data_IF_576993125296
#
_entry.id   IF_576993125296
#
_cell.length_a   1.000
_cell.length_b   1.000
_cell.length_c   1.000
_cell.angle_alpha   90.00
_cell.angle_beta   90.00
_cell.angle_gamma   90.00
#
_symmetry.space_group_name_H-M   'P 1'
#
loop_
_entity.id
_entity.type
_entity.pdbx_description
1 polymer ?
#
# COMPACT_ATOMS: atom_id res chain seq x y z
N UNK A 1 71.54 16.14 35.78
CA UNK A 1 70.31 16.40 35.52
C UNK A 1 70.02 17.46 34.52
N UNK A 2 69.43 17.08 33.29
CA UNK A 2 68.98 18.10 32.62
C UNK A 2 67.31 17.93 32.59
N UNK A 3 66.32 18.92 32.91
CA UNK A 3 64.87 18.97 32.51
C UNK A 3 64.65 18.89 31.45
N UNK A 4 64.24 17.83 30.70
CA UNK A 4 63.45 17.91 29.55
C UNK A 4 62.30 18.95 29.78
N UNK A 5 62.27 19.94 29.31
CA UNK A 5 60.98 20.54 29.43
C UNK A 5 60.19 20.18 27.64
N UNK A 6 59.92 19.27 27.94
CA UNK A 6 58.72 18.73 26.69
C UNK A 6 57.48 19.99 26.13
N UNK A 7 58.22 20.20 25.54
CA UNK A 7 57.00 21.51 24.62
C UNK A 7 56.39 21.23 23.87
N UNK A 8 54.77 20.60 24.53
CA UNK A 8 53.38 20.03 23.78
C UNK A 8 53.62 21.06 22.62
N UNK A 9 53.81 20.87 21.64
CA UNK A 9 53.68 21.83 20.41
C UNK A 9 52.61 20.62 19.75
N UNK A 10 51.60 20.98 19.95
CA UNK A 10 50.33 20.37 19.01
C UNK A 10 49.56 21.17 18.47
N UNK A 11 49.93 22.32 17.72
CA UNK A 11 49.15 23.41 17.00
C UNK A 11 49.17 22.87 15.87
N UNK A 12 48.04 21.73 15.90
CA UNK A 12 47.18 21.22 14.60
C UNK A 12 46.50 23.07 13.95
N UNK A 13 46.88 22.93 13.01
CA UNK A 13 46.14 24.03 12.33
C UNK A 13 44.91 23.78 12.16
N UNK A 14 43.90 24.21 13.46
CA UNK A 14 42.31 24.33 13.48
C UNK A 14 42.11 25.82 12.95
N UNK A 15 41.85 25.71 11.64
CA UNK A 15 41.09 26.82 11.33
C UNK A 15 39.83 27.08 11.97
N UNK A 16 39.97 28.38 12.50
CA UNK A 16 38.48 28.92 13.59
C UNK A 16 37.49 28.97 13.26
N UNK A 17 36.62 27.93 12.60
CA UNK A 17 35.54 27.88 11.76
C UNK A 17 34.72 28.40 13.20
N UNK A 18 33.87 29.55 12.86
CA UNK A 18 33.34 29.93 13.78
C UNK A 18 31.61 29.76 13.99
N UNK A 19 31.35 29.02 12.65
CA UNK A 19 30.31 28.11 12.85
C UNK A 19 30.66 26.82 12.47
N UNK A 20 30.51 25.04 12.78
CA UNK A 20 30.56 24.32 12.56
C UNK A 20 29.66 23.94 11.35
N UNK A 21 28.82 24.02 10.97
CA UNK A 21 27.32 24.09 10.53
C UNK A 21 27.60 25.30 9.13
N UNK A 22 27.65 25.02 7.98
CA UNK A 22 27.19 26.10 6.39
C UNK A 22 26.12 25.59 6.56
N UNK A 23 24.80 26.32 7.06
CA UNK A 23 23.54 26.32 6.38
C UNK A 23 23.62 26.41 4.62
N UNK A 24 22.25 25.87 4.24
CA UNK A 24 22.32 25.98 2.97
C UNK A 24 20.84 26.97 2.42
N UNK A 25 21.13 27.67 1.50
CA UNK A 25 20.13 29.15 1.70
C UNK A 25 18.52 28.62 0.87
N UNK A 26 18.34 27.61 0.49
CA UNK A 26 17.79 26.98 0.03
C UNK A 26 16.90 25.95 0.96
N UNK A 27 17.03 25.73 2.20
CA UNK A 27 16.53 24.95 2.97
C UNK A 27 15.35 25.15 3.23
N UNK A 28 14.91 26.43 2.54
CA UNK A 28 13.42 26.50 2.79
C UNK A 28 12.36 25.69 1.82
N UNK A 29 13.28 25.05 0.62
CA UNK A 29 12.69 24.32 -0.58
C UNK A 29 11.94 23.15 0.29
N UNK A 30 12.82 22.44 1.46
CA UNK A 30 12.25 21.19 1.98
C UNK A 30 10.46 20.88 2.54
N UNK A 31 10.15 22.26 2.53
CA UNK A 31 8.47 22.95 2.48
C UNK A 31 8.11 21.82 1.25
N UNK A 32 8.74 21.52 0.22
CA UNK A 32 7.77 21.12 -0.61
C UNK A 32 8.10 19.61 -0.75
N UNK A 33 9.04 19.24 -0.18
CA UNK A 33 9.57 17.73 -0.95
C UNK A 33 9.56 17.47 0.86
N UNK A 34 9.50 15.94 1.02
CA UNK A 34 9.72 14.83 1.84
C UNK A 34 11.29 14.44 1.72
N UNK A 35 11.93 14.65 0.26
CA UNK A 35 13.06 14.48 -0.24
C UNK A 35 14.58 15.44 1.02
N UNK A 36 15.18 14.98 1.85
CA UNK A 36 16.12 15.45 2.33
C UNK A 36 17.22 16.08 1.47
N UNK A 37 16.45 17.26 1.01
CA UNK A 37 17.44 18.51 0.68
C UNK A 37 17.88 19.77 1.49
N UNK A 38 18.44 20.32 0.84
CA UNK A 38 18.46 21.62 1.70
C UNK A 38 19.39 21.52 2.96
N UNK A 39 20.25 20.44 3.28
CA UNK A 39 20.43 20.10 4.89
C UNK A 39 21.80 21.14 5.81
N UNK A 40 22.10 21.69 4.66
CA UNK A 40 23.97 22.30 4.58
C UNK A 40 24.54 21.02 4.42
N UNK A 41 25.36 21.49 5.21
CA UNK A 41 27.27 21.08 5.38
C UNK A 41 27.98 21.23 6.60
N UNK A 42 29.13 20.17 7.17
CA UNK A 42 29.96 20.64 8.14
C UNK A 42 31.09 20.06 7.18
N UNK A 43 32.16 20.83 7.06
CA UNK A 43 32.51 20.70 5.53
C UNK A 43 32.52 20.35 4.21
N UNK A 44 32.72 18.70 3.85
CA UNK A 44 32.34 17.93 2.58
C UNK A 44 31.20 16.82 3.61
N UNK A 45 30.81 16.84 4.60
CA UNK A 45 29.81 16.41 5.01
C UNK A 45 28.54 16.13 5.75
N UNK A 46 27.55 15.73 5.57
CA UNK A 46 26.88 15.93 6.74
C UNK A 46 26.40 16.44 7.86
N UNK A 47 25.92 17.61 8.00
CA UNK A 47 25.52 17.96 9.20
C UNK A 47 25.50 16.63 10.54
N UNK A 48 25.80 16.17 11.98
CA UNK A 48 25.37 15.55 13.01
C UNK A 48 23.65 15.35 13.40
N UNK A 49 23.14 16.27 12.86
CA UNK A 49 21.98 16.31 12.90
C UNK A 49 21.25 15.22 11.97
N UNK A 50 21.40 15.78 11.00
CA UNK A 50 20.50 15.07 9.60
C UNK A 50 21.23 13.65 9.94
N UNK A 51 22.60 13.63 10.12
CA UNK A 51 23.03 12.12 10.19
C UNK A 51 22.66 11.02 11.28
N UNK A 52 22.16 11.89 12.19
CA UNK A 52 21.19 11.18 13.56
C UNK A 52 19.52 11.11 12.79
N UNK A 53 19.13 12.17 12.25
CA UNK A 53 18.11 11.99 12.23
C UNK A 53 17.43 10.52 10.98
N UNK A 54 18.75 10.13 9.97
CA UNK A 54 19.21 9.70 8.86
C UNK A 54 19.20 7.68 9.70
N UNK A 55 19.73 7.94 10.51
CA UNK A 55 20.19 6.84 11.38
C UNK A 55 18.65 6.30 12.06
N UNK A 56 18.09 6.89 12.75
CA UNK A 56 16.78 6.81 13.89
C UNK A 56 15.83 6.38 12.43
N UNK A 57 15.48 6.70 11.06
CA UNK A 57 15.03 6.73 10.32
C UNK A 57 15.18 5.46 9.57
N UNK A 58 16.67 4.74 9.86
CA UNK A 58 17.05 3.87 9.10
C UNK A 58 16.38 2.77 9.99
N UNK A 59 16.94 3.09 11.46
CA UNK A 59 16.62 2.05 12.46
C UNK A 59 15.03 1.63 12.33
N UNK A 60 13.99 2.32 12.62
CA UNK A 60 12.60 2.32 12.31
C UNK A 60 12.18 1.70 11.22
N UNK A 61 12.81 1.95 9.81
CA UNK A 61 12.55 1.16 8.44
C UNK A 61 13.13 -0.38 8.69
N UNK A 62 14.13 -0.61 9.37
CA UNK A 62 14.86 -2.42 9.68
C UNK A 62 13.64 -2.92 10.56
N UNK A 63 12.93 -1.78 12.03
CA UNK A 63 12.19 -2.30 12.37
C UNK A 63 10.62 -3.02 12.43
N UNK A 64 10.57 -1.94 11.37
CA UNK A 64 8.95 -2.40 10.49
C UNK A 64 9.06 -3.31 9.79
N UNK A 65 10.29 -3.66 8.75
CA UNK A 65 10.03 -5.25 7.92
C UNK A 65 9.94 -6.65 9.28
N UNK A 66 10.06 -6.30 10.67
CA UNK A 66 10.15 -7.23 11.77
C UNK A 66 9.02 -7.63 12.46
N UNK A 67 8.32 -6.08 12.38
CA UNK A 67 6.89 -5.81 13.25
C UNK A 67 6.10 -7.34 12.09
N UNK A 68 5.30 -7.94 13.02
CA UNK A 68 4.50 -8.72 12.80
C UNK A 68 3.14 -8.58 12.93
N UNK A 69 2.37 -8.59 12.24
CA UNK A 69 0.40 -8.32 11.56
C UNK A 69 -0.16 -9.00 12.30
N UNK A 70 -1.04 -8.23 13.57
CA UNK A 70 -1.54 -8.55 14.27
C UNK A 70 -3.40 -9.02 13.39
N UNK A 71 -3.27 -9.87 12.79
CA UNK A 71 -4.46 -10.47 11.50
C UNK A 71 -5.50 -10.68 12.25
N UNK A 72 -5.72 -11.02 13.52
CA UNK A 72 -6.61 -11.51 14.46
C UNK A 72 -7.33 -9.94 14.88
N UNK A 73 -6.45 -8.74 16.05
CA UNK A 73 -7.18 -7.78 15.66
C UNK A 73 -7.89 -7.24 14.18
N UNK A 74 -7.23 -7.52 13.33
CA UNK A 74 -7.61 -6.39 12.07
C UNK A 74 -8.74 -7.31 11.24
N UNK A 75 -8.66 -8.54 11.74
CA UNK A 75 -9.98 -9.41 11.17
C UNK A 75 -11.28 -9.00 11.85
N UNK A 76 -11.02 -9.05 13.39
CA UNK A 76 -12.19 -7.82 14.44
C UNK A 76 -12.83 -6.80 14.25
N UNK A 77 -11.76 -5.95 13.67
CA UNK A 77 -11.83 -4.67 13.47
C UNK A 77 -12.60 -4.46 12.08
N UNK A 78 -12.20 -4.93 11.19
CA UNK A 78 -12.76 -5.64 9.61
C UNK A 78 -14.44 -6.33 9.88
N UNK A 79 -14.42 -7.23 10.68
CA UNK A 79 -15.61 -7.39 10.43
C UNK A 79 -16.96 -6.93 11.40
N UNK A 80 -16.42 -6.10 12.20
CA UNK A 80 -17.30 -4.84 12.92
C UNK A 80 -17.76 -3.86 12.08
N UNK A 81 -17.59 -4.15 10.60
CA UNK A 81 -17.60 -2.52 9.78
C UNK A 81 -19.30 -2.99 8.90
N UNK A 82 -20.24 -2.11 9.14
CA UNK A 82 -21.67 -2.56 7.65
C UNK A 82 -21.28 -3.22 6.60
N UNK A 83 -20.31 -2.53 6.10
CA UNK A 83 -19.89 -2.82 5.15
C UNK A 83 -19.33 -4.24 4.63
N UNK A 84 -19.06 -4.93 5.87
CA UNK A 84 -18.13 -6.27 5.42
C UNK A 84 -18.89 -7.36 4.93
N UNK A 85 -18.38 -8.16 4.35
CA UNK A 85 -19.45 -9.76 3.84
C UNK A 85 -19.56 -10.55 4.96
N UNK A 86 -20.80 -10.78 4.44
CA UNK A 86 -21.65 -11.55 5.50
C UNK A 86 -20.84 -13.12 5.79
N UNK A 87 -19.48 -13.18 6.12
CA UNK A 87 -18.63 -14.25 6.46
C UNK A 87 -17.34 -13.46 7.09
N UNK A 88 -17.22 -14.72 8.34
CA UNK A 88 -16.23 -14.54 8.83
C UNK A 88 -15.01 -14.36 7.94
N UNK A 89 -13.39 -13.30 8.14
CA UNK A 89 -12.43 -13.27 7.37
C UNK A 89 -11.62 -14.37 7.43
N UNK A 90 -10.64 -14.67 6.25
CA UNK A 90 -10.41 -16.09 6.81
C UNK A 90 -8.60 -15.12 6.76
N UNK A 91 -8.10 -16.44 7.96
CA UNK A 91 -7.02 -16.40 8.57
C UNK A 91 -6.13 -16.39 7.84
N UNK A 92 -4.87 -16.91 6.43
CA UNK A 92 -4.15 -17.62 6.21
C UNK A 92 -2.69 -17.17 5.73
N UNK A 93 -2.24 -18.54 5.58
CA UNK A 93 -0.50 -18.03 5.78
C UNK A 93 -0.05 -18.69 4.46
N UNK A 94 1.23 -18.20 4.17
CA UNK A 94 1.62 -18.59 2.80
C UNK A 94 2.72 -19.97 3.17
N UNK A 95 3.71 -20.14 2.04
CA UNK A 95 4.49 -21.15 2.54
C UNK A 95 5.91 -20.72 3.27
N UNK A 96 6.10 -19.68 3.69
CA UNK A 96 7.34 -19.06 4.29
C UNK A 96 6.80 -18.71 5.39
N UNK A 97 7.28 -19.88 6.82
CA UNK A 97 7.05 -20.17 7.77
C UNK A 97 7.71 -19.08 8.69
N UNK A 98 8.00 -18.42 8.52
CA UNK A 98 8.52 -17.23 9.16
C UNK A 98 9.00 -15.93 7.79
N UNK A 99 9.36 -15.03 8.93
CA UNK A 99 9.94 -13.80 8.35
C UNK A 99 10.93 -14.24 7.77
N UNK A 100 12.02 -14.47 8.17
CA UNK A 100 13.66 -14.96 7.55
C UNK A 100 13.49 -15.54 6.36
N UNK A 101 12.44 -16.68 6.56
CA UNK A 101 12.10 -17.71 5.29
C UNK A 101 11.52 -16.50 3.92
N UNK A 102 10.61 -15.82 4.54
CA UNK A 102 9.82 -14.75 3.49
C UNK A 102 10.97 -13.73 2.88
N UNK A 103 12.01 -13.22 3.53
CA UNK A 103 12.60 -12.71 2.74
C UNK A 103 14.07 -13.34 2.13
N UNK A 104 14.19 -14.39 2.03
CA UNK A 104 15.19 -15.17 1.26
C UNK A 104 14.88 -15.84 0.46
N UNK A 105 13.19 -16.42 0.31
CA UNK A 105 12.39 -17.47 -0.69
C UNK A 105 10.84 -16.36 -1.32
N UNK A 106 11.08 -15.61 -1.87
CA UNK A 106 10.15 -14.23 -2.73
C UNK A 106 9.01 -15.77 -3.27
N UNK A 107 9.35 -16.90 -3.84
CA UNK A 107 8.53 -18.01 -4.44
C UNK A 107 7.75 -18.64 -3.33
N UNK A 108 8.11 -18.88 -2.36
CA UNK A 108 6.85 -19.24 -0.93
C UNK A 108 5.98 -18.33 -0.71
N UNK A 109 6.64 -16.95 -0.65
CA UNK A 109 5.38 -15.80 -0.29
C UNK A 109 4.39 -15.78 -1.27
N UNK A 110 4.45 -16.49 -2.62
CA UNK A 110 3.52 -16.15 -3.65
C UNK A 110 2.49 -17.40 -3.43
N UNK A 111 2.64 -18.13 -2.85
CA UNK A 111 1.55 -19.34 -2.71
C UNK A 111 1.03 -19.35 -1.23
N UNK A 112 0.01 -19.64 -1.22
CA UNK A 112 -0.83 -20.67 0.12
C UNK A 112 -0.08 -21.76 0.99
N UNK A 113 0.24 -22.07 1.80
CA UNK A 113 0.60 -23.28 2.52
C UNK A 113 -0.74 -23.91 2.20
N UNK A 114 -0.51 -25.35 2.43
CA UNK A 114 -1.35 -26.52 2.14
C UNK A 114 -2.57 -26.69 3.37
N UNK A 115 -2.45 -25.88 4.14
CA UNK A 115 -3.61 -25.96 5.85
C UNK A 115 -4.28 -24.54 4.83
N UNK A 116 -3.86 -23.22 4.74
CA UNK A 116 -4.48 -22.06 3.89
C UNK A 116 -5.63 -22.54 2.78
N UNK A 117 -4.63 -23.45 1.83
CA UNK A 117 -5.11 -24.17 0.73
C UNK A 117 -6.38 -24.88 0.90
N UNK A 118 -6.14 -25.65 1.75
CA UNK A 118 -7.14 -26.77 1.89
C UNK A 118 -8.48 -26.09 2.37
N UNK A 119 -8.28 -24.72 3.76
CA UNK A 119 -9.04 -24.11 3.94
C UNK A 119 -10.19 -23.89 2.84
N UNK A 120 -9.58 -22.98 1.88
CA UNK A 120 -10.51 -21.99 0.72
C UNK A 120 -11.07 -23.24 -0.02
N UNK A 121 -10.51 -24.44 -0.04
CA UNK A 121 -10.86 -25.60 -1.32
C UNK A 121 -12.04 -25.93 -0.90
N UNK A 122 -11.77 -26.04 0.57
CA UNK A 122 -13.56 -26.39 1.38
C UNK A 122 -14.26 -25.91 0.63
N UNK A 123 -13.87 -24.44 1.53
CA UNK A 123 -15.27 -23.22 1.23
C UNK A 123 -15.79 -23.30 0.00
N UNK A 124 -15.34 -23.35 -0.95
CA UNK A 124 -15.22 -23.72 -2.50
C UNK A 124 -16.13 -24.39 -2.62
N UNK A 125 -15.51 -25.61 -2.34
CA UNK A 125 -16.59 -27.21 -2.21
C UNK A 125 -17.70 -27.22 -1.65
N UNK A 126 -18.08 -26.36 -0.28
CA UNK A 126 -19.34 -26.06 0.28
C UNK A 126 -20.31 -24.92 -0.20
N UNK A 127 -19.71 -23.68 -1.42
CA UNK A 127 -20.32 -22.95 -1.29
C UNK A 127 -19.86 -22.33 -2.86
N UNK A 128 -21.00 -23.19 -3.91
CA UNK A 128 -20.61 -23.16 -5.47
C UNK A 128 -21.44 -21.37 -6.21
N UNK A 129 -21.46 -21.21 -5.18
CA UNK A 129 -21.49 -19.13 -5.63
C UNK A 129 -19.93 -18.77 -6.39
N UNK A 130 -20.32 -18.53 -7.55
CA UNK A 130 -19.13 -17.47 -8.27
C UNK A 130 -18.90 -16.14 -7.39
N UNK A 131 -17.48 -15.51 -7.33
CA UNK A 131 -17.55 -14.08 -6.54
C UNK A 131 -17.14 -13.23 -7.72
N UNK A 132 -17.23 -11.98 -7.88
CA UNK A 132 -17.24 -11.33 -8.45
C UNK A 132 -15.60 -10.40 -8.57
N UNK A 133 -15.55 -10.37 -7.00
CA UNK A 133 -13.80 -9.76 -6.40
C UNK A 133 -13.67 -10.95 -4.87
N UNK A 134 -12.54 -11.04 -4.92
CA UNK A 134 -11.87 -11.53 -3.63
C UNK A 134 -10.86 -10.05 -3.15
N UNK A 135 -11.01 -10.01 -1.94
CA UNK A 135 -10.27 -8.89 -1.22
C UNK A 135 -9.22 -9.77 -0.46
N UNK A 136 -7.57 -9.71 -0.77
CA UNK A 136 -6.80 -10.55 0.13
C UNK A 136 -5.72 -9.16 0.81
N UNK A 137 -5.32 -8.99 1.48
CA UNK A 137 -5.06 -8.28 3.07
C UNK A 137 -3.73 -8.80 3.11
N UNK A 138 -2.76 -8.48 2.81
CA UNK A 138 -1.52 -9.02 2.85
C UNK A 138 -0.12 -8.20 3.75
N UNK A 139 0.23 -8.91 4.96
CA UNK A 139 1.20 -8.04 5.63
C UNK A 139 2.56 -7.22 4.76
N UNK A 140 3.07 -8.44 3.39
CA UNK A 140 4.13 -7.86 2.98
C UNK A 140 4.92 -7.67 3.04
N UNK A 141 5.71 -6.61 3.28
CA UNK A 141 6.99 -5.84 3.66
C UNK A 141 7.05 -5.37 5.17
N UNK A 142 5.46 -4.70 5.31
CA UNK A 142 5.51 -3.71 6.20
C UNK A 142 4.21 -3.58 7.27
N UNK A 143 3.83 -4.50 8.24
CA UNK A 143 2.64 -4.82 8.85
C UNK A 143 1.68 -3.15 9.35
N UNK A 144 2.90 -2.52 9.69
CA UNK A 144 1.98 -1.23 10.13
C UNK A 144 1.37 -0.48 9.04
N UNK A 145 1.65 -0.47 7.45
CA UNK A 145 1.04 -0.29 6.13
C UNK A 145 -0.11 -0.84 6.06
N UNK A 146 -0.36 -1.82 6.09
CA UNK A 146 -1.19 -2.98 6.60
C UNK A 146 -2.28 -2.17 7.56
N UNK A 147 -2.18 -1.95 9.09
CA UNK A 147 -2.84 -1.87 10.27
C UNK A 147 -3.37 -0.46 9.89
N UNK A 148 -2.30 0.44 9.49
CA UNK A 148 -2.83 1.58 9.63
C UNK A 148 -4.09 1.90 8.33
N UNK A 149 -3.65 1.88 7.30
CA UNK A 149 -4.56 2.08 5.89
C UNK A 149 -5.27 1.02 5.48
N UNK A 150 -5.56 -0.37 5.71
CA UNK A 150 -6.89 -1.35 5.54
C UNK A 150 -8.05 -0.77 5.76
N UNK A 151 -8.06 -0.80 6.46
CA UNK A 151 -9.57 0.05 7.44
C UNK A 151 -10.07 0.87 6.80
N UNK A 152 -9.02 2.40 6.62
CA UNK A 152 -9.88 4.00 5.93
C UNK A 152 -9.48 3.46 4.74
N UNK A 153 -9.14 3.12 4.05
CA UNK A 153 -9.33 2.37 2.47
C UNK A 153 -10.44 1.51 1.97
N UNK A 154 -10.60 0.31 2.80
CA UNK A 154 -12.09 -0.82 2.21
C UNK A 154 -12.89 0.30 2.76
N UNK A 155 -13.38 1.06 3.94
CA UNK A 155 -14.45 1.98 4.09
C UNK A 155 -14.76 2.94 3.13
N UNK A 156 -13.31 3.39 2.42
CA UNK A 156 -13.47 4.39 1.31
C UNK A 156 -14.31 3.72 -0.48
N UNK A 157 -13.59 2.64 -0.45
CA UNK A 157 -13.98 1.20 -1.62
C UNK A 157 -15.31 1.01 -1.76
N UNK A 158 -15.74 0.67 -0.27
CA UNK A 158 -16.46 0.06 0.12
C UNK A 158 -17.71 1.38 -0.05
N UNK A 159 -17.72 2.09 -0.22
CA UNK A 159 -18.98 3.35 -0.42
C UNK A 159 -18.89 3.72 -1.96
N UNK A 160 -18.28 3.14 -2.67
CA UNK A 160 -18.47 2.64 -4.28
C UNK A 160 -18.98 1.78 -4.75
N UNK A 161 -18.97 0.20 -3.93
CA UNK A 161 -19.01 -0.86 -4.60
C UNK A 161 -21.00 -1.14 -4.19
N UNK A 162 -21.32 -0.89 -4.82
CA UNK A 162 -22.58 -1.47 -4.31
C UNK A 162 -22.64 -2.95 -3.99
N UNK A 163 -23.11 -3.43 -3.08
CA UNK A 163 -23.22 -4.54 -2.43
C UNK A 163 -24.20 -5.08 -2.02
N UNK A 164 -25.58 -4.33 -1.95
CA UNK A 164 -26.70 -4.44 -1.95
C UNK A 164 -27.71 -5.41 -3.34
N UNK A 165 -27.68 -6.14 -2.95
CA UNK A 165 -28.85 -6.75 -3.76
C UNK A 165 -30.22 -6.86 -3.55
N UNK A 166 -30.93 -6.65 -2.20
CA UNK A 166 -31.50 -6.54 -1.57
C UNK A 166 -32.61 -5.35 -0.95
N UNK A 167 -32.18 -4.10 -1.31
CA UNK A 167 -32.27 -2.58 -0.31
C UNK A 167 -32.39 -2.05 -1.46
N UNK A 168 -33.09 -1.86 -2.26
CA UNK A 168 -33.62 -0.92 -3.54
C UNK A 168 -35.22 -0.87 -3.54
N UNK A 169 -35.91 -0.83 -1.79
CA UNK A 169 -37.26 -0.33 -1.98
C UNK A 169 -37.47 0.51 -1.20
N UNK A 170 -37.64 1.83 -1.27
CA UNK A 170 -38.21 2.98 -0.78
C UNK A 170 -36.99 3.66 0.07
N UNK A 171 -36.40 4.57 -0.90
CA UNK A 171 -35.52 5.78 -0.90
C UNK A 171 -35.80 6.96 -2.28
N UNK A 172 -36.47 7.56 -2.44
CA UNK A 172 -36.52 8.59 -3.07
C UNK A 172 -36.00 9.67 -2.77
N UNK A 173 -34.19 9.28 -3.11
CA UNK A 173 -33.42 10.59 -2.88
C UNK A 173 -33.11 10.94 -4.27
N UNK A 174 -33.50 12.13 -3.97
CA UNK A 174 -33.85 13.07 -5.32
C UNK A 174 -32.06 13.65 -5.53
N UNK A 175 -31.14 13.04 -5.73
CA UNK A 175 -29.73 13.52 -6.04
C UNK A 175 -29.80 12.80 -7.73
N UNK A 176 -29.14 13.11 -8.53
CA UNK A 176 -28.49 12.75 -10.04
C UNK A 176 -27.24 12.34 -9.50
N UNK A 177 -27.09 11.46 -8.46
CA UNK A 177 -25.80 11.04 -9.29
C UNK A 177 -26.21 9.71 -10.34
N UNK A 178 -25.07 9.65 -11.50
CA UNK A 178 -25.25 8.43 -12.54
C UNK A 178 -25.09 6.93 -11.76
N UNK A 179 -26.31 6.84 -12.28
CA UNK A 179 -26.38 5.20 -11.36
C UNK A 179 -25.71 4.50 -12.02
N UNK A 180 -24.91 4.02 -11.01
CA UNK A 180 -24.13 2.53 -11.60
C UNK A 180 -25.30 1.38 -12.72
N UNK A 181 -23.96 1.36 -13.41
CA UNK A 181 -25.09 0.65 -14.08
C UNK A 181 -24.31 -0.71 -14.51
N UNK A 182 -23.78 -1.14 -13.49
CA UNK A 182 -23.41 -2.43 -13.62
C UNK A 182 -24.01 -3.22 -11.92
N UNK A 183 -24.28 -4.39 -12.25
CA UNK A 183 -24.72 -5.88 -11.78
C UNK A 183 -24.36 -5.22 -9.79
N UNK A 184 -25.11 -5.52 -8.92
CA UNK A 184 -24.49 -5.63 -7.07
C UNK A 184 -23.26 -6.45 -7.72
N UNK A 185 -22.16 -6.29 -6.61
CA UNK A 185 -20.67 -6.76 -6.60
C UNK A 185 -20.98 -7.52 -5.40
N UNK A 186 -21.00 -9.30 -6.11
CA UNK A 186 -20.42 -10.50 -5.02
C UNK A 186 -19.18 -10.50 -4.50
N UNK A 187 -18.82 -9.91 -3.11
CA UNK A 187 -17.74 -10.04 -2.98
C UNK A 187 -17.34 -11.47 -1.56
N UNK A 188 -16.56 -12.33 -2.23
CA UNK A 188 -15.90 -13.36 -1.25
C UNK A 188 -15.48 -12.31 0.35
N UNK A 189 -15.57 -13.52 1.07
CA UNK A 189 -14.77 -13.52 2.50
C UNK A 189 -13.71 -12.87 2.55
N UNK A 190 -13.56 -11.84 2.96
CA UNK A 190 -12.18 -11.33 3.35
C UNK A 190 -10.62 -12.36 3.47
N UNK A 191 -9.87 -12.08 2.77
CA UNK A 191 -8.62 -13.16 3.03
C UNK A 191 -7.75 -11.92 3.64
N UNK A 192 -6.93 -12.57 5.01
CA UNK A 192 -5.88 -12.05 5.48
C UNK A 192 -4.52 -13.11 5.26
N UNK A 193 -3.75 -12.64 5.11
CA UNK A 193 -2.63 -13.38 4.75
C UNK A 193 -1.24 -13.03 5.18
N UNK A 194 -0.73 -13.85 6.31
CA UNK A 194 0.67 -13.67 6.69
C UNK A 194 2.19 -14.42 5.55
N UNK A 195 2.95 -13.67 5.57
CA UNK A 195 4.09 -13.88 4.91
C UNK A 195 3.74 -13.64 3.19
N UNK A 196 2.68 -13.03 2.98
CA UNK A 196 2.57 -13.10 1.43
C UNK A 196 3.16 -11.94 0.68
N UNK A 197 2.99 -12.78 -0.81
CA UNK A 197 3.24 -11.63 -1.55
C UNK A 197 2.37 -11.15 -2.78
N UNK A 198 2.83 -9.98 -3.64
CA UNK A 198 1.32 -10.08 -4.49
C UNK A 198 0.38 -11.03 -5.41
N UNK A 199 1.44 -12.24 -5.65
CA UNK A 199 1.16 -12.69 -6.53
C UNK A 199 0.70 -14.24 -5.68
N UNK A 200 -0.07 -13.98 -4.31
CA UNK A 200 -0.93 -15.19 -3.55
C UNK A 200 -2.06 -14.52 -4.06
N UNK A 201 -2.32 -13.66 -4.14
CA UNK A 201 -3.75 -13.31 -4.66
C UNK A 201 -4.14 -14.05 -6.00
N UNK A 202 -3.55 -15.02 -6.51
CA UNK A 202 -3.91 -15.56 -7.53
C UNK A 202 -4.42 -16.63 -7.40
N UNK A 203 -3.49 -17.11 -6.42
CA UNK A 203 -3.87 -18.35 -5.86
C UNK A 203 -5.24 -18.02 -4.80
N UNK A 204 -5.44 -17.17 -4.68
CA UNK A 204 -6.64 -16.97 -3.58
C UNK A 204 -7.67 -17.07 -4.96
N UNK A 205 -7.48 -15.98 -5.66
CA UNK A 205 -8.49 -15.96 -6.71
C UNK A 205 -8.93 -16.69 -7.25
N UNK A 206 -8.29 -17.93 -7.81
CA UNK A 206 -8.38 -19.00 -8.58
C UNK A 206 -9.30 -20.16 -7.48
N UNK A 207 -8.54 -20.31 -6.66
CA UNK A 207 -9.44 -21.37 -5.31
C UNK A 207 -10.41 -20.84 -5.25
N UNK A 208 -11.25 -19.32 -4.95
CA UNK A 208 -12.20 -19.48 -3.88
C UNK A 208 -13.04 -18.71 -5.52
N UNK A 209 -12.92 -19.63 -6.56
CA UNK A 209 -13.67 -18.97 -7.79
C UNK A 209 -14.03 -17.37 -8.17
N UNK A 210 -13.33 -16.68 -7.91
CA UNK A 210 -13.17 -15.37 -8.04
C UNK A 210 -12.90 -14.94 -9.42
N UNK A 211 -13.63 -13.85 -9.75
CA UNK A 211 -13.35 -13.18 -11.25
C UNK A 211 -12.22 -12.64 -11.48
N UNK A 212 -12.17 -11.87 -10.56
CA UNK A 212 -11.09 -10.34 -9.56
C UNK A 212 -10.56 -10.60 -8.27
N UNK A 213 -9.45 -10.11 -8.21
CA UNK A 213 -8.61 -10.27 -7.13
C UNK A 213 -7.74 -8.91 -6.91
N UNK A 214 -8.15 -8.40 -6.10
CA UNK A 214 -7.87 -6.67 -4.83
C UNK A 214 -6.55 -7.38 -3.92
N UNK A 215 -5.49 -7.23 -4.06
CA UNK A 215 -4.41 -7.80 -2.93
C UNK A 215 -4.23 -6.02 -2.45
N UNK A 216 -4.28 -6.01 -0.82
CA UNK A 216 -3.65 -4.67 -0.28
C UNK A 216 -2.56 -5.94 0.43
N UNK A 217 -1.09 -4.94 -0.04
CA UNK A 217 0.02 -5.16 0.81
C UNK A 217 0.68 -3.94 1.31
N UNK A 218 1.20 -4.62 2.29
CA UNK A 218 2.25 -3.65 2.52
C UNK A 218 3.77 -3.07 1.86
N UNK A 219 3.85 -2.25 1.78
CA UNK A 219 4.93 -2.13 0.33
C UNK A 219 6.53 -2.16 1.34
N UNK A 220 7.24 -2.03 0.57
CA UNK A 220 8.79 -1.70 1.18
C UNK A 220 8.82 -0.78 1.96
N UNK A 221 9.26 -0.64 3.28
CA UNK A 221 9.31 0.36 3.99
C UNK A 221 9.90 1.26 3.99
N UNK A 222 9.98 2.94 3.07
CA UNK A 222 11.11 3.84 3.28
C UNK A 222 11.61 4.39 3.88
N UNK A 223 12.56 5.13 3.93
CA UNK A 223 13.15 5.75 5.12
C UNK A 223 12.20 6.96 5.87
N UNK A 224 11.57 6.99 5.37
CA UNK A 224 10.40 8.25 5.49
C UNK A 224 8.45 7.74 5.70
N UNK A 225 8.39 6.80 5.06
CA UNK A 225 7.72 6.30 4.99
C UNK A 225 7.42 4.68 5.03
N UNK A 226 6.98 4.42 6.05
CA UNK A 226 6.98 2.81 6.29
C UNK A 226 5.67 2.47 5.82
N UNK A 227 4.88 3.34 6.41
CA UNK A 227 3.32 2.87 6.17
C UNK A 227 2.79 2.67 4.78
N UNK A 228 3.33 2.65 3.73
CA UNK A 228 2.73 2.80 2.47
C UNK A 228 2.26 1.33 2.18
N UNK A 229 0.92 1.59 1.54
CA UNK A 229 -0.18 0.51 1.12
C UNK A 229 0.24 0.44 -0.25
N UNK A 230 0.16 -0.85 -0.64
CA UNK A 230 0.44 -0.79 -2.09
C UNK A 230 -1.19 -1.65 -2.58
N UNK A 231 -2.08 -1.53 -4.04
CA UNK A 231 -3.27 -1.92 -4.40
C UNK A 231 -2.54 -3.02 -5.75
N UNK A 232 -2.99 -4.28 -5.88
CA UNK A 232 -2.95 -4.84 -7.11
C UNK A 232 -3.91 -5.46 -7.25
N UNK A 233 -4.55 -5.34 -8.79
CA UNK A 233 -5.48 -5.85 -9.15
C UNK A 233 -5.63 -6.47 -10.33
N UNK A 234 -5.67 -8.56 -10.51
CA UNK A 234 -5.89 -9.33 -11.25
C UNK A 234 -7.18 -9.50 -11.68
N UNK A 235 -7.48 -9.30 -13.03
CA UNK A 235 -8.86 -10.03 -13.56
C UNK A 235 -8.67 -11.39 -13.97
N UNK A 236 -9.21 -12.51 -13.28
CA UNK A 236 -8.76 -13.95 -13.96
C UNK A 236 -7.85 -14.56 -13.35
N UNK A 237 -7.35 -13.96 -12.26
CA UNK A 237 -6.12 -14.32 -11.38
C UNK A 237 -6.09 -16.00 -11.28
N UNK A 238 -4.68 -16.33 -11.95
CA UNK A 238 -4.36 -17.52 -11.75
C UNK A 238 -2.77 -17.89 -11.62
N UNK A 239 -2.16 -18.65 -10.65
CA UNK A 239 -0.53 -19.25 -10.76
C UNK A 239 -0.30 -19.00 -12.29
N UNK A 240 1.07 -18.45 -11.90
CA UNK A 240 2.13 -18.39 -13.07
C UNK A 240 1.66 -17.40 -13.98
N UNK A 241 0.99 -16.10 -13.68
CA UNK A 241 0.80 -14.84 -14.00
C UNK A 241 1.72 -14.26 -13.71
N UNK A 242 2.18 -13.36 -14.28
CA UNK A 242 3.75 -12.28 -14.39
C UNK A 242 3.03 -10.86 -13.89
N UNK A 243 4.00 -10.00 -13.38
CA UNK A 243 3.22 -8.80 -13.22
C UNK A 243 2.51 -8.47 -14.12
N UNK A 244 3.07 -8.10 -15.36
CA UNK A 244 2.18 -7.61 -16.31
C UNK A 244 0.91 -7.79 -16.72
N UNK A 245 0.20 -8.92 -15.48
CA UNK A 245 -1.34 -8.95 -15.88
C UNK A 245 -1.65 -8.23 -14.52
N UNK A 246 -0.94 -7.45 -13.43
CA UNK A 246 -1.43 -6.92 -12.48
C UNK A 246 -1.58 -5.29 -12.56
N UNK A 247 -2.79 -4.38 -12.59
CA UNK A 247 -2.55 -3.21 -12.17
C UNK A 247 -2.29 -2.42 -10.86
N UNK A 248 -1.60 -1.96 -10.70
CA UNK A 248 -0.88 -1.22 -9.46
C UNK A 248 -1.72 0.17 -8.78
N UNK A 249 -1.85 0.44 -8.01
CA UNK A 249 -2.11 1.36 -7.27
C UNK A 249 -1.17 1.90 -5.94
N UNK A 250 -0.24 2.47 -5.99
CA UNK A 250 1.27 2.30 -5.02
C UNK A 250 0.45 3.73 -4.11
N UNK A 251 1.94 3.94 -2.96
CA UNK A 251 1.61 5.04 -2.23
C UNK A 251 0.23 5.48 -1.50
N UNK A 252 -0.38 4.37 -0.82
CA UNK A 252 -1.82 4.55 -0.67
C UNK A 252 -1.31 5.46 1.09
N UNK A 253 -1.76 5.95 1.31
CA UNK A 253 -1.74 6.99 3.10
C UNK A 253 -1.68 8.35 3.04
N UNK A 254 -2.00 9.03 3.97
CA UNK A 254 -2.35 10.10 4.18
C UNK A 254 -1.29 11.30 3.39
N UNK A 255 -0.05 11.11 3.84
CA UNK A 255 0.51 11.66 2.72
C UNK A 255 1.44 11.23 1.62
N UNK A 256 0.45 10.69 1.04
CA UNK A 256 0.74 10.11 -0.64
C UNK A 256 -0.48 10.12 -0.90
N UNK A 257 -0.82 9.48 -2.05
CA UNK A 257 -2.47 8.87 -2.01
C UNK A 257 -3.49 8.95 -1.07
N UNK A 258 -4.18 10.18 -0.90
CA UNK A 258 -5.31 9.49 -0.31
C UNK A 258 -6.40 9.06 -0.23
N UNK A 259 -6.84 7.99 0.66
CA UNK A 259 -7.63 7.48 0.64
C UNK A 259 -8.82 7.18 -0.59
N UNK A 260 -9.87 8.30 -0.55
CA UNK A 260 -10.78 8.58 -1.36
C UNK A 260 -10.60 8.67 -2.96
N UNK A 261 -8.97 9.13 -3.40
CA UNK A 261 -8.70 8.82 -5.09
C UNK A 261 -8.26 7.63 -5.28
N UNK A 262 -7.18 6.72 -3.94
CA UNK A 262 -7.02 5.58 -4.04
C UNK A 262 -8.47 4.67 -4.03
N UNK A 263 -9.49 5.02 -3.72
CA UNK A 263 -10.70 4.18 -3.54
C UNK A 263 -11.31 4.45 -5.05
N UNK A 264 -11.34 5.58 -5.64
CA UNK A 264 -11.79 5.64 -6.71
C UNK A 264 -11.33 5.54 -8.17
N UNK A 265 -10.23 5.45 -7.68
CA UNK A 265 -8.89 4.82 -8.81
C UNK A 265 -9.31 3.27 -9.05
N UNK A 266 -9.01 2.55 -7.67
CA UNK A 266 -9.28 1.01 -7.53
C UNK A 266 -10.75 0.88 -8.44
N UNK A 267 -11.65 1.69 -7.90
CA UNK A 267 -13.18 1.35 -8.39
C UNK A 267 -13.19 1.57 -9.69
N UNK A 268 -12.57 1.94 -10.19
CA UNK A 268 -12.78 2.66 -11.70
C UNK A 268 -11.85 1.40 -12.54
N UNK A 269 -10.52 0.88 -12.34
CA UNK A 269 -10.07 -0.36 -12.49
C UNK A 269 -10.49 -1.69 -12.38
N UNK A 270 -11.54 -1.67 -11.40
CA UNK A 270 -12.37 -3.02 -10.97
C UNK A 270 -13.67 -2.64 -12.04
N UNK A 271 -14.24 -1.48 -12.57
CA UNK A 271 -15.50 -1.43 -12.93
C UNK A 271 -14.84 -2.16 -14.47
N UNK A 272 -13.84 -1.41 -15.11
CA UNK A 272 -13.12 -1.87 -16.44
C UNK A 272 -12.95 -3.41 -16.39
N UNK A 273 -12.16 -3.90 -15.91
CA UNK A 273 -11.66 -4.92 -15.25
C UNK A 273 -13.14 -6.10 -15.71
N UNK A 274 -14.52 -5.58 -14.94
CA UNK A 274 -15.12 -6.43 -15.00
C UNK A 274 -15.89 -6.46 -16.43
N UNK A 275 -15.96 -4.76 -16.96
CA UNK A 275 -16.29 -5.06 -18.45
C UNK A 275 -15.72 -5.69 -19.72
N UNK A 276 -14.22 -5.39 -19.39
CA UNK A 276 -13.36 -5.71 -20.55
C UNK A 276 -12.97 -7.15 -20.23
N UNK A 277 -12.69 -7.68 -19.13
CA UNK A 277 -12.51 -9.28 -19.04
C UNK A 277 -11.00 -8.98 -18.98
N UNK A 278 -10.25 -8.08 -18.73
CA UNK A 278 -8.65 -7.74 -18.26
C UNK A 278 -8.58 -7.02 -17.32
N UNK A 279 -6.93 -6.65 -17.12
CA UNK A 279 -6.19 -6.42 -16.41
C UNK A 279 -5.06 -6.33 -17.06
N UNK A 280 -4.04 -5.20 -16.07
CA UNK A 280 -2.44 -5.18 -16.34
C UNK A 280 -2.30 -3.86 -17.32
N UNK A 281 -0.96 -4.65 -18.00
CA UNK A 281 -0.77 -3.78 -19.25
C UNK A 281 -1.39 -3.22 -19.89
N UNK A 282 -2.59 -3.95 -20.35
CA UNK A 282 -3.62 -4.24 -21.21
C UNK A 282 -5.00 -2.97 -20.57
N UNK A 283 -5.01 -2.93 -19.16
CA UNK A 283 -6.17 -2.22 -18.81
C UNK A 283 -5.07 -0.70 -18.53
N UNK A 284 -5.37 0.34 -18.88
CA UNK A 284 -4.91 1.77 -18.55
C UNK A 284 -6.05 2.33 -17.57
N UNK A 285 -5.43 3.51 -16.57
CA UNK A 285 -5.69 3.89 -16.17
C UNK A 285 -6.25 4.93 -16.29
N UNK A 286 -7.42 5.69 -16.61
CA UNK A 286 -8.15 6.79 -17.19
C UNK A 286 -9.01 7.42 -15.92
N UNK A 287 -8.95 7.30 -15.00
CA UNK A 287 -9.63 7.92 -13.77
C UNK A 287 -9.64 9.27 -14.10
N UNK A 288 -8.90 9.80 -14.25
CA UNK A 288 -8.24 11.37 -14.75
C UNK A 288 -8.71 12.25 -15.75
N UNK A 289 -9.20 11.19 -16.57
CA UNK A 289 -9.62 12.18 -17.79
C UNK A 289 -11.09 13.05 -17.91
N UNK A 290 -11.67 12.55 -16.73
CA UNK A 290 -12.91 12.93 -15.95
C UNK A 290 -12.93 14.27 -15.85
N UNK A 291 -11.73 14.75 -15.00
CA UNK A 291 -11.38 15.63 -14.45
C UNK A 291 -9.88 17.01 -15.12
N UNK A 292 -10.12 16.49 -16.03
CA UNK A 292 -9.08 17.07 -17.46
C UNK A 292 -10.20 17.68 -17.99
N UNK A 293 -11.09 17.55 -18.51
CA UNK A 293 -11.83 18.19 -19.25
C UNK A 293 -13.14 19.53 -18.56
N UNK A 294 -12.50 19.09 -17.21
CA UNK A 294 -13.43 20.02 -16.59
C UNK A 294 -12.87 21.50 -16.46
N UNK A 295 -11.24 21.28 -16.12
CA UNK A 295 -10.36 21.96 -15.72
C UNK A 295 -10.03 23.35 -17.17
N UNK A 296 -10.64 22.52 -18.35
CA UNK A 296 -9.85 23.47 -18.96
C UNK A 296 -10.74 24.80 -19.09
N UNK A 297 -11.68 25.39 -18.76
CA UNK A 297 -12.55 26.43 -18.16
C UNK A 297 -11.28 27.29 -17.29
N UNK A 298 -10.37 27.06 -16.33
CA UNK A 298 -9.93 28.17 -15.27
C UNK A 298 -8.05 27.80 -15.53
N UNK A 299 -7.81 27.54 -16.55
CA UNK A 299 -6.00 27.66 -16.94
C UNK A 299 -5.72 29.54 -16.35
N UNK A 300 -4.94 29.95 -15.69
CA UNK A 300 -4.39 31.06 -15.67
C UNK A 300 -2.80 30.53 -15.70
N UNK A 301 -2.07 30.88 -16.80
CA UNK A 301 -1.08 30.34 -17.10
C UNK A 301 0.09 30.78 -16.05
N UNK A 302 0.70 30.39 -15.57
CA UNK A 302 1.52 30.88 -14.27
C UNK A 302 2.82 31.40 -14.62
N UNK A 303 3.57 31.32 -15.82
CA UNK A 303 4.19 32.16 -16.70
C UNK A 303 4.29 33.27 -17.02
N UNK A 304 3.18 33.82 -17.10
CA UNK A 304 3.45 35.44 -17.76
C UNK A 304 2.74 36.19 -16.79
N UNK A 305 3.80 36.65 -16.03
CA UNK A 305 2.95 38.08 -15.18
C UNK A 305 4.08 39.52 -16.02
#
# INVERSE_FOLDING_TARGET
MSQDTTHSDKSFPTHPHTEPVTENAWSKLNAFTDARVGLGRSGISVPTKHLLAFQLAHAQAIDAVHTQLDAKRLAEELSAQAWAPNAAPFLLHSRATDRATYLQRPDYGRRLDEHSAHILDQHSAENTAEYDLAIAIVDGLSSLAIEQNTLPFLQALFAHLDTNATNKSNTKSNTKTNTNKHAPWHIAPLCLVEQGRVAIGDDICERLNAKCVLVLIGERPGLSSPDSLGLYLTWGGKVGYTDAYRNCISNVRPAGLVYQEAARKAFYLLTEARTLKLSGVKLKDRSDDDLIMDTSKESKNFLIT
#
